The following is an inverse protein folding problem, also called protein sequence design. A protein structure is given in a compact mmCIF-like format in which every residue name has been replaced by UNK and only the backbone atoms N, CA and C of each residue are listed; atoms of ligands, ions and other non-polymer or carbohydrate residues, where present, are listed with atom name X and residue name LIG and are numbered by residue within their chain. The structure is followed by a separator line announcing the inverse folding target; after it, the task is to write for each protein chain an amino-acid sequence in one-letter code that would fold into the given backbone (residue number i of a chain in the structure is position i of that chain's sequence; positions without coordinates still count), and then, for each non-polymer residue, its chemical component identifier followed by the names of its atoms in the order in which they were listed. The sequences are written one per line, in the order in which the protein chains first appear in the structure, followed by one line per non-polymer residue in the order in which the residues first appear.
data_IF_081834734501
#
_entry.id   IF_081834734501
#
_cell.length_a   1.000
_cell.length_b   1.000
_cell.length_c   1.000
_cell.angle_alpha   90.00
_cell.angle_beta   90.00
_cell.angle_gamma   90.00
#
_symmetry.space_group_name_H-M   'P 1'
#
loop_
_entity.id
_entity.type
_entity.pdbx_description
1 polymer ?
#
# COMPACT_ATOMS: atom_id res chain seq x y z
N UNK A 1 9.35 7.11 -19.18
CA UNK A 1 10.06 7.59 -17.90
C UNK A 1 10.42 7.58 -16.51
N UNK A 2 10.84 6.89 -15.65
CA UNK A 2 10.85 7.41 -13.90
C UNK A 2 11.27 8.29 -13.67
N UNK A 3 9.95 9.21 -13.12
CA UNK A 3 10.32 9.98 -12.13
C UNK A 3 9.95 10.32 -10.39
N UNK A 4 10.60 10.97 -9.99
CA UNK A 4 10.98 11.09 -8.43
C UNK A 4 10.43 11.92 -8.11
N UNK A 5 9.71 12.76 -7.08
CA UNK A 5 9.45 13.14 -6.13
C UNK A 5 9.84 13.29 -4.69
N UNK A 6 9.96 14.46 -3.82
CA UNK A 6 9.93 14.60 -2.37
C UNK A 6 8.58 13.56 -1.91
N UNK A 7 8.72 12.94 -0.50
CA UNK A 7 7.52 12.49 0.21
C UNK A 7 7.29 14.05 1.32
N UNK A 8 6.43 14.39 0.99
CA UNK A 8 5.19 15.46 2.21
C UNK A 8 6.02 15.24 3.36
N UNK A 9 6.44 16.02 4.00
CA UNK A 9 7.16 15.75 5.61
C UNK A 9 8.52 15.14 5.65
N UNK A 10 9.25 14.55 4.15
CA UNK A 10 10.37 13.97 4.30
C UNK A 10 11.39 14.69 3.13
N UNK A 11 11.08 15.43 2.83
CA UNK A 11 11.77 16.56 2.25
C UNK A 11 13.66 16.40 2.26
N UNK A 12 13.98 16.45 1.17
CA UNK A 12 15.85 16.14 1.18
C UNK A 12 15.94 14.89 1.91
N UNK A 13 15.25 14.06 2.24
CA UNK A 13 15.06 12.32 2.97
C UNK A 13 15.12 11.31 2.29
N UNK A 14 13.59 11.96 1.86
CA UNK A 14 13.12 10.33 0.94
C UNK A 14 12.46 10.92 -0.33
N UNK A 15 12.60 9.88 -0.75
CA UNK A 15 11.78 10.16 -2.24
C UNK A 15 10.33 9.29 -2.90
N UNK A 16 9.63 9.46 -3.36
CA UNK A 16 9.09 8.13 -4.61
C UNK A 16 9.26 8.19 -5.93
N UNK A 17 9.02 7.38 -6.45
CA UNK A 17 8.71 7.40 -7.94
C UNK A 17 7.19 7.12 -8.47
N UNK A 18 7.04 7.65 -9.57
CA UNK A 18 5.92 6.84 -10.34
C UNK A 18 5.44 6.00 -11.02
N UNK A 19 7.06 5.00 -10.16
CA UNK A 19 6.82 3.71 -10.69
C UNK A 19 6.35 2.77 -9.06
N UNK A 20 5.99 3.41 -8.46
CA UNK A 20 6.13 2.63 -7.05
C UNK A 20 7.31 2.48 -5.84
N UNK A 21 8.41 3.20 -6.45
CA UNK A 21 9.60 2.46 -5.46
C UNK A 21 10.05 3.95 -4.46
N UNK A 22 10.56 3.47 -3.63
CA UNK A 22 10.79 4.85 -2.88
C UNK A 22 12.25 4.21 -2.26
N UNK A 23 13.12 5.96 -2.18
CA UNK A 23 14.21 5.80 -2.10
C UNK A 23 14.40 6.69 -0.97
N UNK A 24 15.88 6.32 -0.20
CA UNK A 24 16.14 7.63 0.79
C UNK A 24 17.41 7.98 -0.02
N UNK A 25 17.58 9.57 0.62
CA UNK A 25 18.76 10.49 0.01
C UNK A 25 19.88 10.44 1.03
N UNK A 26 21.11 11.25 0.15
CA UNK A 26 22.27 10.67 0.51
C UNK A 26 21.75 11.40 1.84
N UNK A 27 22.34 11.86 3.09
CA UNK A 27 22.27 12.60 4.46
C UNK A 27 23.26 12.33 5.53
N UNK A 28 23.69 13.19 6.16
CA UNK A 28 24.78 13.50 7.49
C UNK A 28 23.85 13.30 8.68
N UNK A 29 24.62 12.15 9.14
CA UNK A 29 23.88 11.84 10.47
C UNK A 29 24.80 11.88 11.42
N UNK A 30 24.40 12.46 12.88
CA UNK A 30 25.11 12.59 13.82
C UNK A 30 25.72 11.00 14.62
N UNK A 31 27.20 10.55 14.82
CA UNK A 31 27.57 9.59 15.32
C UNK A 31 26.90 9.91 16.84
N UNK A 32 26.29 8.94 17.30
CA UNK A 32 25.56 9.00 18.57
C UNK A 32 26.65 8.63 19.98
N UNK A 33 27.51 8.18 19.62
CA UNK A 33 28.97 8.11 20.88
C UNK A 33 29.57 9.24 21.16
N UNK A 34 29.38 10.24 20.38
CA UNK A 34 30.10 11.93 20.81
C UNK A 34 29.37 12.84 20.31
N UNK A 35 28.77 12.71 19.13
CA UNK A 35 28.19 14.32 18.37
C UNK A 35 28.87 15.15 17.31
N UNK A 36 30.50 14.57 17.82
CA UNK A 36 31.85 15.11 17.35
C UNK A 36 31.86 14.69 16.22
N UNK A 37 31.76 13.44 15.14
CA UNK A 37 31.33 12.97 13.72
C UNK A 37 30.32 13.45 13.73
N UNK A 38 30.17 13.31 12.20
CA UNK A 38 29.29 13.39 11.02
C UNK A 38 29.73 12.04 10.93
N UNK A 39 28.51 11.47 10.24
CA UNK A 39 28.73 9.93 9.51
C UNK A 39 27.60 10.22 8.17
N UNK A 40 28.42 10.58 6.78
CA UNK A 40 27.30 10.43 5.58
C UNK A 40 26.86 9.08 5.09
N UNK A 41 25.11 8.87 5.59
CA UNK A 41 24.59 7.79 5.22
C UNK A 41 24.31 7.97 3.45
N UNK A 42 24.51 6.86 2.77
CA UNK A 42 24.42 6.94 1.68
C UNK A 42 22.65 6.64 1.29
N UNK A 43 22.31 7.04 0.60
CA UNK A 43 20.91 6.93 -0.32
C UNK A 43 20.59 5.57 -0.72
N UNK A 44 19.50 4.96 -0.40
CA UNK A 44 19.24 3.85 -1.37
C UNK A 44 17.77 3.28 -2.08
N UNK A 45 17.32 2.38 -2.74
CA UNK A 45 15.63 2.03 -3.26
C UNK A 45 15.35 1.37 -1.64
N UNK A 46 14.46 1.45 -0.95
CA UNK A 46 14.31 0.75 -0.01
C UNK A 46 12.90 -0.46 -0.53
N UNK A 47 13.51 -1.41 0.14
CA UNK A 47 12.54 -2.99 0.07
C UNK A 47 11.77 -2.66 0.95
N UNK A 48 10.07 -2.67 0.01
CA UNK A 48 9.02 -2.90 0.30
C UNK A 48 8.74 -4.32 0.71
N UNK A 49 7.87 -4.33 1.70
CA UNK A 49 7.15 -5.87 1.96
C UNK A 49 5.75 -5.97 2.07
N UNK A 50 4.83 -7.02 2.06
CA UNK A 50 3.99 -7.19 2.20
C UNK A 50 2.99 -7.35 3.55
N UNK A 51 2.10 -6.88 4.53
CA UNK A 51 1.56 -6.45 5.78
C UNK A 51 0.32 -7.95 5.41
N UNK A 52 0.87 -9.04 4.66
CA UNK A 52 -0.59 -10.36 4.86
C UNK A 52 -2.10 -10.06 4.10
N UNK A 53 -2.19 -8.46 4.11
CA UNK A 53 -3.46 -8.04 3.26
C UNK A 53 -3.29 -7.60 1.68
N UNK A 54 -2.30 -8.10 0.86
CA UNK A 54 -1.36 -8.08 -0.43
C UNK A 54 -1.04 -6.36 -0.06
N UNK A 55 -1.12 -5.69 0.42
CA UNK A 55 -0.73 -4.12 0.08
C UNK A 55 0.83 -4.21 0.43
N UNK A 56 1.29 -3.60 -0.48
CA UNK A 56 3.12 -3.06 0.18
C UNK A 56 2.99 -1.56 1.33
N UNK A 57 4.12 -2.25 2.24
CA UNK A 57 4.39 -1.25 2.63
C UNK A 57 6.07 -1.14 2.50
N UNK A 58 6.63 0.24 3.47
CA UNK A 58 7.75 0.31 3.43
C UNK A 58 8.25 1.45 4.92
N UNK A 59 9.13 1.15 5.26
CA UNK A 59 9.44 1.51 6.76
C UNK A 59 10.29 2.77 6.56
N UNK A 60 10.10 4.25 6.73
CA UNK A 60 11.11 5.22 6.92
C UNK A 60 11.23 5.56 8.10
N UNK A 61 12.33 6.14 8.53
CA UNK A 61 13.45 6.36 9.64
C UNK A 61 13.54 7.76 9.99
N UNK A 62 13.76 8.94 10.47
CA UNK A 62 14.15 9.72 10.50
C UNK A 62 14.24 9.83 12.74
N UNK A 63 15.42 10.28 12.81
CA UNK A 63 15.94 10.73 14.27
C UNK A 63 15.56 9.18 14.92
N UNK A 64 16.25 8.05 14.76
CA UNK A 64 15.39 6.79 15.10
C UNK A 64 14.02 6.40 15.71
N UNK A 65 12.90 7.06 15.00
CA UNK A 65 11.91 7.08 14.76
C UNK A 65 11.66 6.11 13.34
N UNK A 66 10.76 5.10 13.54
CA UNK A 66 10.68 4.54 12.52
C UNK A 66 8.62 4.01 12.16
N UNK A 67 8.37 4.76 11.06
CA UNK A 67 7.07 4.61 10.55
C UNK A 67 6.95 3.81 9.51
N UNK A 68 5.70 3.39 9.95
CA UNK A 68 5.39 2.41 8.30
C UNK A 68 4.40 3.07 7.58
N UNK A 69 4.44 3.23 6.35
CA UNK A 69 3.52 3.62 5.50
C UNK A 69 3.44 2.92 4.37
N UNK A 70 2.00 3.19 3.69
CA UNK A 70 1.48 1.98 2.28
C UNK A 70 2.08 3.00 0.63
N UNK A 71 2.55 1.94 0.39
CA UNK A 71 3.32 2.35 -0.67
C UNK A 71 2.29 3.56 -1.70
N UNK A 72 1.05 2.73 -2.19
CA UNK A 72 0.27 3.42 -2.95
C UNK A 72 -0.05 4.38 -2.34
N UNK A 73 -0.52 4.86 -0.83
CA UNK A 73 -0.35 6.00 -0.48
C UNK A 73 0.37 7.29 -0.54
N UNK A 74 1.90 6.87 -0.41
CA UNK A 74 3.09 7.67 -0.72
C UNK A 74 3.02 8.03 -2.60
N UNK A 75 2.67 7.17 -2.79
CA UNK A 75 2.51 7.61 -4.31
C UNK A 75 1.60 9.17 -4.80
N UNK A 76 0.57 8.00 -3.97
CA UNK A 76 -0.62 9.19 -4.65
C UNK A 76 -0.39 10.73 -3.58
N UNK A 77 0.20 10.58 -2.39
CA UNK A 77 0.31 11.78 -2.13
C UNK A 77 1.68 12.75 -2.56
N UNK A 78 2.40 11.96 -3.27
CA UNK A 78 3.50 13.03 -3.59
C UNK A 78 3.45 13.83 -4.82
N UNK A 79 2.82 12.99 -5.71
CA UNK A 79 1.92 12.93 -6.76
C UNK A 79 1.04 14.13 -7.14
N UNK A 80 0.08 13.69 -6.34
CA UNK A 80 -1.18 14.31 -6.39
C UNK A 80 -1.46 15.13 -5.68
N UNK A 81 -1.28 14.85 -4.10
CA UNK A 81 -1.47 15.55 -2.94
C UNK A 81 -2.85 14.62 -1.95
N UNK A 82 -2.87 15.07 -0.89
CA UNK A 82 -3.85 14.68 -0.16
C UNK A 82 -4.71 15.10 -0.10
N UNK A 83 -5.73 13.75 -0.28
CA UNK A 83 -7.72 14.15 -1.05
C UNK A 83 -8.83 13.49 0.39
N UNK A 84 -7.88 13.67 1.25
CA UNK A 84 -8.62 12.52 2.02
C UNK A 84 -9.32 11.45 2.10
N UNK A 85 -9.20 10.95 0.71
CA UNK A 85 -9.94 9.92 0.46
C UNK A 85 -8.94 8.43 -0.07
N UNK A 86 -9.44 7.55 0.22
CA UNK A 86 -8.96 5.99 -0.27
C UNK A 86 -8.72 6.11 -1.42
N UNK A 87 -7.28 5.51 -1.40
CA UNK A 87 -6.66 5.20 -2.63
C UNK A 87 -6.55 3.65 -3.19
N UNK A 88 -7.03 3.43 -4.50
CA UNK A 88 -7.38 2.36 -5.17
C UNK A 88 -6.67 2.04 -5.87
N UNK A 89 -6.07 0.68 -6.83
CA UNK A 89 -6.12 0.18 -7.70
C UNK A 89 -6.78 -0.29 -9.04
N UNK A 90 -6.21 0.21 -9.86
CA UNK A 90 -7.66 0.09 -11.30
C UNK A 90 -7.57 -1.18 -11.10
N UNK A 91 -6.59 -2.31 -11.87
CA UNK A 91 -6.26 -3.42 -12.04
C UNK A 91 -6.94 -4.35 -10.86
N UNK A 92 -6.96 -3.70 -9.31
CA UNK A 92 -7.18 -4.51 -8.50
C UNK A 92 -5.95 -5.77 -8.23
N UNK A 93 -5.21 -5.04 -8.67
CA UNK A 93 -3.38 -5.50 -7.63
C UNK A 93 -2.74 -5.14 -7.11
N UNK A 94 -2.88 -5.53 -6.12
CA UNK A 94 -2.21 -4.46 -4.79
C UNK A 94 -0.97 -4.06 -4.63
N UNK A 95 -0.08 -4.94 -5.34
CA UNK A 95 1.58 -4.72 -5.37
C UNK A 95 1.68 -3.86 -6.28
N UNK A 96 0.85 -4.00 -7.56
CA UNK A 96 1.08 -2.67 -8.60
C UNK A 96 1.16 -1.28 -8.29
N UNK A 97 1.88 -1.33 -8.14
CA UNK A 97 2.07 0.81 -6.84
C UNK A 97 2.51 1.96 -7.82
N UNK A 98 2.42 1.37 -9.72
CA UNK A 98 2.75 2.94 -10.32
C UNK A 98 1.18 4.03 -10.21
N UNK A 99 1.88 5.13 -10.35
CA UNK A 99 1.01 5.91 -9.95
C UNK A 99 -0.29 5.75 -11.41
N UNK A 100 0.03 5.72 -12.51
CA UNK A 100 -1.23 5.19 -13.62
C UNK A 100 -1.84 3.90 -13.12
N UNK A 101 -1.98 3.64 -12.28
CA UNK A 101 -2.86 2.48 -12.18
C UNK A 101 -3.06 2.58 -10.28
N UNK A 102 -3.53 4.21 -9.61
CA UNK A 102 -4.01 4.73 -8.86
C UNK A 102 -4.96 5.44 -8.96
N UNK A 103 -5.87 5.74 -8.34
CA UNK A 103 -6.93 6.60 -8.22
C UNK A 103 -7.07 6.59 -6.71
N UNK A 104 -8.03 8.33 -6.32
CA UNK A 104 -8.82 8.67 -4.95
C UNK A 104 -9.82 7.83 -5.23
N UNK A 105 -10.84 7.32 -4.34
CA UNK A 105 -12.01 6.95 -4.54
C UNK A 105 -12.41 7.06 -3.39
N UNK A 106 -13.70 7.36 -3.42
CA UNK A 106 -14.32 7.57 -2.03
C UNK A 106 -15.16 6.52 -1.40
N UNK A 107 -15.53 5.75 0.03
CA UNK A 107 -15.84 4.43 0.43
C UNK A 107 -16.82 4.07 0.19
N UNK A 108 -17.53 4.82 0.00
CA UNK A 108 -19.08 4.50 -0.95
C UNK A 108 -18.47 3.74 -2.49
N UNK A 109 -17.92 4.30 -3.32
CA UNK A 109 -16.98 4.06 -4.47
C UNK A 109 -16.32 2.58 -4.70
N UNK A 110 -15.77 2.97 -3.38
CA UNK A 110 -14.60 1.28 -3.35
C UNK A 110 -15.26 0.19 -3.31
N UNK A 111 -16.51 0.21 -2.34
CA UNK A 111 -17.58 -0.80 -1.72
C UNK A 111 -18.02 -1.34 -3.28
N UNK A 112 -18.58 -0.65 -3.98
CA UNK A 112 -18.67 -0.37 -5.78
C UNK A 112 -18.46 -1.00 -6.17
N UNK A 113 -16.99 -0.53 -6.66
CA UNK A 113 -16.50 -0.83 -7.63
C UNK A 113 -15.48 -1.94 -7.54
N UNK A 114 -15.08 -2.61 -8.93
CA UNK A 114 -14.23 -3.65 -9.20
C UNK A 114 -15.34 -4.69 -9.33
N UNK A 115 -14.33 -6.22 -9.18
CA UNK A 115 -15.14 -7.67 -8.75
C UNK A 115 -15.51 -8.18 -7.59
N UNK A 116 -15.69 -6.99 -6.75
CA UNK A 116 -16.36 -7.70 -5.11
C UNK A 116 -17.76 -7.88 -5.39
N UNK A 117 -18.64 -7.35 -6.09
CA UNK A 117 -20.17 -7.96 -6.12
C UNK A 117 -20.20 -8.74 -6.36
N UNK A 118 -19.45 -9.15 -7.75
CA UNK A 118 -19.44 -10.27 -8.41
C UNK A 118 -18.75 -11.66 -7.43
N UNK A 119 -17.54 -11.01 -6.76
CA UNK A 119 -16.74 -12.31 -5.71
C UNK A 119 -18.09 -12.33 -4.42
N UNK A 120 -18.77 -11.49 -3.96
CA UNK A 120 -19.80 -11.13 -2.99
C UNK A 120 -21.03 -12.94 -3.31
N UNK A 121 -21.90 -12.41 -4.92
CA UNK A 121 -22.80 -13.03 -5.14
C UNK A 121 -22.31 -14.62 -5.35
N UNK A 122 -20.87 -15.03 -5.98
CA UNK A 122 -20.73 -16.19 -6.33
C UNK A 122 -20.63 -16.82 -5.46
N UNK A 123 -20.10 -16.09 -3.48
CA UNK A 123 -19.49 -16.98 -2.81
C UNK A 123 -21.11 -17.51 -2.47
N UNK A 124 -22.06 -16.35 -1.86
CA UNK A 124 -23.82 -16.39 -1.58
C UNK A 124 -24.07 -17.52 -2.47
N UNK A 125 -23.92 -17.79 -4.02
CA UNK A 125 -24.55 -18.92 -4.42
C UNK A 125 -23.94 -20.47 -3.73
N UNK A 126 -22.16 -19.93 -4.02
CA UNK A 126 -22.10 -21.44 -3.53
C UNK A 126 -22.08 -22.09 -2.14
N UNK A 127 -22.19 -21.20 -1.14
CA UNK A 127 -22.75 -20.95 0.25
C UNK A 127 -24.12 -21.74 0.01
N UNK A 128 -25.26 -21.11 -0.55
CA UNK A 128 -26.68 -21.64 -0.55
C UNK A 128 -26.73 -23.20 -1.31
N UNK A 129 -25.89 -23.23 -2.01
CA UNK A 129 -25.73 -24.68 -3.08
C UNK A 129 -25.02 -25.55 -1.78
N UNK A 130 -24.66 -25.46 -1.06
CA UNK A 130 -23.91 -26.20 0.21
C UNK A 130 -24.79 -26.80 1.17
N UNK A 131 -25.39 -25.69 1.20
CA UNK A 131 -27.19 -25.51 2.42
C UNK A 131 -27.74 -26.59 1.88
N UNK A 132 -28.13 -26.37 0.44
CA UNK A 132 -29.15 -27.02 0.18
C UNK A 132 -28.82 -28.77 0.10
N UNK A 133 -27.51 -29.31 -0.62
CA UNK A 133 -26.77 -30.41 -0.37
C UNK A 133 -26.84 -31.21 1.43
N UNK A 134 -26.13 -29.93 2.04
CA UNK A 134 -26.69 -30.78 3.48
C UNK A 134 -28.19 -30.91 4.37
N UNK A 135 -28.98 -30.01 3.84
CA UNK A 135 -30.60 -30.23 3.47
C UNK A 135 -30.77 -31.76 3.37
N UNK A 136 -30.72 -31.56 1.80
CA UNK A 136 -31.32 -33.15 1.43
C UNK A 136 -30.45 -34.63 2.06
N UNK A 137 -29.25 -34.39 2.60
CA UNK A 137 -28.64 -35.48 3.51
C UNK A 137 -29.30 -35.82 4.21
N UNK A 138 -29.97 -34.87 5.23
CA UNK A 138 -29.87 -34.92 6.50
C UNK A 138 -31.63 -35.95 6.61
N UNK A 139 -32.36 -35.55 5.45
CA UNK A 139 -33.53 -36.19 4.45
C UNK A 139 -34.28 -37.53 4.89
N UNK A 140 -32.79 -38.58 4.96
CA UNK A 140 -32.83 -40.28 4.54
C UNK A 140 -32.94 -40.89 5.99
N UNK A 141 -32.85 -40.15 7.20
CA UNK A 141 -32.89 -41.21 8.36
C UNK A 141 -34.23 -40.92 8.72
N UNK A 142 -35.49 -41.40 8.41
CA UNK A 142 -36.70 -42.32 9.12
C UNK A 142 -37.59 -43.19 8.35
#
# INVERSE_FOLDING_TARGET
MENWKDIPGYEGLYQVSNLGKIRSLDRLVNNQQNGIAQRLIKGRVLKSYSGGAGYLYVTISINQIKKKYLVHRLVMLSFIGDKNLTVNHINEVKTDNRLINLEYCTQKDNCNKGTRNIKLSDLQKRINSENLRKRNNRGYYI
#
